data_IF_119662480890
#
_entry.id   IF_119662480890
#
_cell.length_a   1.000
_cell.length_b   1.000
_cell.length_c   1.000
_cell.angle_alpha   90.00
_cell.angle_beta   90.00
_cell.angle_gamma   90.00
#
_symmetry.space_group_name_H-M   'P 1'
#
loop_
_entity.id
_entity.type
_entity.pdbx_description
1 polymer ?
#
# COMPACT_ATOMS: atom_id res chain seq x y z
N UNK A 1 -7.63 -4.64 2.54
CA UNK A 1 -7.03 -4.06 3.30
C UNK A 1 -8.00 -3.35 4.39
N UNK A 2 -9.34 -3.54 4.27
CA UNK A 2 -10.36 -3.30 5.31
C UNK A 2 -10.68 -4.42 6.56
N UNK A 3 -10.43 -5.78 5.69
CA UNK A 3 -10.09 -6.78 6.95
C UNK A 3 -9.20 -7.15 7.73
N UNK A 4 -7.85 -6.54 7.15
CA UNK A 4 -6.72 -6.54 8.34
C UNK A 4 -7.41 -5.10 9.22
N UNK A 5 -7.55 -4.13 9.05
CA UNK A 5 -8.10 -3.45 9.81
C UNK A 5 -8.65 -3.86 10.45
N UNK A 6 -10.11 -3.89 10.22
CA UNK A 6 -10.93 -4.97 11.38
C UNK A 6 -10.20 -6.13 11.83
N UNK A 7 -9.33 -6.74 11.33
CA UNK A 7 -8.71 -7.80 12.49
C UNK A 7 -7.73 -7.14 13.43
N UNK A 8 -7.14 -6.14 13.50
CA UNK A 8 -6.09 -5.16 14.21
C UNK A 8 -7.30 -4.66 15.52
N UNK A 9 -8.61 -4.21 14.66
CA UNK A 9 -9.20 -3.91 15.82
C UNK A 9 -9.88 -4.62 16.84
N UNK A 10 -10.20 -5.85 16.07
CA UNK A 10 -10.99 -6.94 16.79
C UNK A 10 -9.56 -7.30 17.91
N UNK A 11 -8.63 -7.36 17.36
CA UNK A 11 -7.42 -7.92 18.15
C UNK A 11 -6.92 -6.33 19.31
N UNK A 12 -7.57 -5.87 19.41
CA UNK A 12 -7.23 -4.43 20.49
C UNK A 12 -5.86 -4.17 20.34
N UNK A 13 -5.48 -4.34 19.22
CA UNK A 13 -3.93 -3.92 18.96
C UNK A 13 -3.77 -2.22 18.85
N UNK A 14 -2.70 -1.61 19.20
CA UNK A 14 -2.35 0.05 18.83
C UNK A 14 -1.99 -0.35 17.03
N UNK A 15 -2.33 0.64 16.21
CA UNK A 15 -2.01 0.98 15.05
C UNK A 15 -0.33 0.85 14.95
N UNK A 16 0.28 1.66 15.37
CA UNK A 16 1.83 2.15 15.67
C UNK A 16 2.33 0.58 16.13
N UNK A 17 1.79 0.03 17.53
CA UNK A 17 2.67 -1.02 17.51
C UNK A 17 2.47 -2.72 16.48
N UNK A 18 1.67 -2.64 15.64
CA UNK A 18 1.55 -3.23 14.43
C UNK A 18 2.78 -2.90 13.31
N UNK A 19 3.56 -4.37 13.40
CA UNK A 19 4.72 -3.97 12.46
C UNK A 19 4.89 -5.80 12.00
N UNK A 20 5.60 -5.70 10.72
CA UNK A 20 5.80 -6.96 9.99
C UNK A 20 5.74 -6.51 8.63
N UNK A 21 5.34 -7.28 7.68
CA UNK A 21 5.35 -7.16 6.22
C UNK A 21 4.19 -7.84 5.49
N UNK A 22 2.94 -6.89 5.19
CA UNK A 22 1.88 -6.71 4.35
C UNK A 22 1.86 -7.32 3.06
N UNK A 23 1.79 -8.47 2.78
CA UNK A 23 1.43 -8.61 1.04
C UNK A 23 0.56 -8.28 0.28
N UNK A 24 0.41 -7.82 -0.63
CA UNK A 24 -0.85 -6.71 -1.08
C UNK A 24 -0.68 -7.38 -2.77
N UNK A 25 -1.33 -8.50 -3.20
CA UNK A 25 -1.03 -8.25 -4.65
C UNK A 25 -2.51 -7.92 -5.15
N UNK A 26 -2.28 -7.25 -6.31
CA UNK A 26 -3.44 -6.48 -7.27
C UNK A 26 -4.08 -7.52 -8.05
N UNK A 27 -5.13 -7.74 -8.38
CA UNK A 27 -5.26 -8.71 -9.74
C UNK A 27 -5.17 -7.87 -11.06
N UNK A 28 -5.07 -6.60 -10.81
CA UNK A 28 -5.36 -5.63 -11.69
C UNK A 28 -3.73 -5.24 -12.55
N UNK A 29 -3.79 -5.79 -13.63
CA UNK A 29 -2.42 -6.22 -14.59
C UNK A 29 -1.83 -4.46 -14.72
N UNK A 30 -2.54 -3.45 -14.83
CA UNK A 30 -2.55 -1.78 -15.14
C UNK A 30 -1.79 -1.31 -14.26
N UNK A 31 -1.41 -2.18 -12.93
CA UNK A 31 -0.37 -1.74 -11.44
C UNK A 31 -1.42 -0.66 -10.50
N UNK A 32 -0.43 0.11 -9.59
CA UNK A 32 -1.98 0.74 -8.86
C UNK A 32 -1.64 2.11 -9.48
N UNK A 33 -2.78 2.50 -9.33
CA UNK A 33 -3.42 3.93 -10.32
C UNK A 33 -2.74 5.20 -9.70
N UNK A 34 -2.55 6.09 -9.94
CA UNK A 34 -1.38 7.45 -9.58
C UNK A 34 -2.43 8.00 -8.64
N UNK A 35 -4.05 7.46 -8.05
CA UNK A 35 -4.66 8.02 -7.18
C UNK A 35 -4.73 7.04 -6.33
N UNK A 36 -4.59 6.01 -6.56
CA UNK A 36 -3.90 5.00 -5.09
C UNK A 36 -3.02 5.47 -4.54
N UNK A 37 -1.59 5.92 -5.34
CA UNK A 37 0.00 6.11 -4.42
C UNK A 37 -0.41 7.68 -4.37
N UNK A 38 -1.25 8.05 -4.40
CA UNK A 38 -0.92 10.02 -4.37
C UNK A 38 -0.93 9.88 -2.75
N UNK A 39 -0.35 11.00 -2.79
CA UNK A 39 0.65 11.81 -1.71
C UNK A 39 1.88 11.36 -1.02
N UNK A 40 2.23 10.24 -1.48
CA UNK A 40 3.48 9.59 -0.67
C UNK A 40 4.70 10.59 -1.49
N UNK A 41 5.02 10.94 -2.56
CA UNK A 41 6.08 11.81 -3.32
C UNK A 41 5.61 13.39 -2.86
N UNK A 42 4.07 13.76 -3.01
CA UNK A 42 3.65 15.11 -3.11
C UNK A 42 2.37 15.12 -1.77
N UNK A 43 3.08 15.40 -0.66
CA UNK A 43 2.34 15.95 0.27
C UNK A 43 1.06 16.93 -0.14
N UNK A 44 0.91 18.04 -1.02
CA UNK A 44 -0.02 18.66 -1.23
C UNK A 44 -1.50 17.88 -2.13
N UNK A 45 -0.77 16.58 -2.76
CA UNK A 45 -2.11 15.73 -3.52
C UNK A 45 -2.48 14.88 -2.49
N UNK A 46 -3.92 14.78 -2.74
CA UNK A 46 -5.11 14.02 -2.19
C UNK A 46 -4.47 12.73 -1.52
N UNK A 47 -4.70 12.36 -0.56
CA UNK A 47 -4.00 11.08 0.13
C UNK A 47 -4.39 10.06 -0.87
N UNK A 48 -4.26 9.15 -1.51
CA UNK A 48 -4.64 7.82 -2.01
C UNK A 48 -4.47 6.63 -0.56
N UNK A 49 -5.13 5.47 -1.14
CA UNK A 49 -5.43 4.82 0.12
C UNK A 49 -3.58 3.86 0.49
N UNK A 50 -2.80 3.86 -0.21
CA UNK A 50 -1.44 3.04 0.21
C UNK A 50 -1.17 4.05 1.30
N UNK A 51 -0.88 5.56 0.50
CA UNK A 51 -0.62 6.68 1.88
C UNK A 51 -1.22 6.20 3.36
N UNK A 52 -2.31 6.47 2.92
CA UNK A 52 -3.13 6.81 4.71
C UNK A 52 -2.85 5.41 5.03
N UNK A 53 -3.06 4.36 4.27
CA UNK A 53 -2.77 2.94 5.69
C UNK A 53 -1.25 2.52 5.94
N UNK A 54 -0.43 3.35 4.75
CA UNK A 54 1.02 3.05 5.61
C UNK A 54 1.50 4.13 6.74
N UNK A 55 0.65 5.43 6.91
CA UNK A 55 0.67 6.17 7.71
C UNK A 55 -0.34 6.01 9.28
N UNK A 56 -1.06 5.40 9.06
CA UNK A 56 -1.88 4.15 9.67
C UNK A 56 -1.16 2.77 11.00
N UNK A 57 -0.43 2.72 9.41
CA UNK A 57 0.42 1.41 10.17
C UNK A 57 2.02 1.82 10.30
N UNK A 58 2.56 2.63 10.90
CA UNK A 58 4.14 3.13 10.54
C UNK A 58 5.28 1.98 10.49
N UNK A 59 4.78 1.20 11.47
CA UNK A 59 6.05 -0.02 11.41
C UNK A 59 5.38 -0.97 10.61
N UNK A 60 4.58 -1.22 9.69
CA UNK A 60 4.43 -2.05 9.04
C UNK A 60 4.40 -1.81 7.48
N UNK A 61 5.72 -2.79 7.17
CA UNK A 61 5.88 -2.90 5.45
C UNK A 61 4.91 -3.34 4.63
N UNK A 62 4.35 -2.56 3.85
CA UNK A 62 3.40 -2.87 3.06
C UNK A 62 4.08 -3.36 1.52
N UNK A 63 4.05 -4.76 0.89
CA UNK A 63 4.74 -4.85 0.07
C UNK A 63 3.80 -5.28 -0.82
N UNK A 64 4.00 -4.51 -2.34
CA UNK A 64 2.37 -4.63 -3.37
C UNK A 64 2.80 -4.79 -4.50
N UNK A 65 2.28 -5.94 -4.88
CA UNK A 65 2.68 -6.60 -6.41
C UNK A 65 1.18 -6.21 -7.15
N UNK A 66 1.64 -6.22 -8.65
CA UNK A 66 0.32 -6.48 -9.65
C UNK A 66 0.54 -7.51 -10.32
N UNK A 67 -0.56 -8.55 -10.65
CA UNK A 67 -0.61 -9.64 -11.74
C UNK A 67 0.06 -8.99 -13.11
N UNK A 68 0.83 -9.84 -13.48
CA UNK A 68 1.55 -9.21 -14.85
C UNK A 68 0.81 -10.68 -15.83
N UNK A 69 0.16 -9.33 -17.08
CA UNK A 69 -0.82 -10.64 -17.89
C UNK A 69 0.45 -10.27 -19.69
N UNK A 70 0.69 -10.94 -19.88
CA UNK A 70 1.69 -11.03 -21.53
C UNK A 70 0.67 -9.88 -22.57
N UNK A 71 1.18 -9.16 -23.29
CA UNK A 71 0.41 -8.07 -23.89
C UNK A 71 -0.34 -6.77 -23.66
N UNK A 72 -0.08 -7.03 -22.04
CA UNK A 72 -0.85 -5.83 -21.29
C UNK A 72 -0.30 -5.03 -20.42
N UNK A 73 0.38 -3.71 -20.84
CA UNK A 73 1.30 -2.86 -20.66
C UNK A 73 0.59 -1.83 -19.33
N UNK A 74 1.19 -1.97 -18.47
CA UNK A 74 1.08 -1.39 -17.15
C UNK A 74 0.99 -0.17 -17.21
N UNK A 75 0.36 0.60 -16.50
CA UNK A 75 0.02 2.53 -16.57
C UNK A 75 0.10 3.13 -15.12
N UNK A 76 0.25 2.21 -13.78
CA UNK A 76 0.99 2.08 -13.01
C UNK A 76 1.66 1.46 -12.01
N UNK A 77 2.34 1.37 -11.24
CA UNK A 77 3.14 0.88 -10.48
C UNK A 77 3.24 0.02 -10.39
N UNK A 78 3.68 -1.38 -10.35
CA UNK A 78 3.56 -2.99 -10.59
C UNK A 78 4.22 -3.45 -9.57
N UNK A 79 5.05 -2.76 -9.19
CA UNK A 79 5.71 -3.61 -7.71
C UNK A 79 6.59 -1.71 -6.90
N UNK A 80 6.07 -2.21 -5.66
CA UNK A 80 6.55 -1.28 -4.63
C UNK A 80 6.42 -1.08 -3.25
N UNK A 81 7.35 -1.23 -2.25
CA UNK A 81 7.23 -1.21 -0.89
C UNK A 81 6.93 0.08 -0.04
N UNK A 82 6.21 -0.10 0.85
CA UNK A 82 5.82 1.21 2.14
C UNK A 82 6.21 1.04 3.41
N UNK A 83 6.85 1.93 3.82
CA UNK A 83 6.78 2.11 5.28
C UNK A 83 6.68 3.50 5.70
N UNK A 84 6.15 3.61 6.54
CA UNK A 84 5.24 4.81 7.08
C UNK A 84 5.29 6.13 6.11
N UNK A 85 4.54 5.47 4.89
CA UNK A 85 4.17 6.50 4.35
C UNK A 85 5.16 7.06 2.99
N UNK A 86 6.16 6.30 3.31
CA UNK A 86 7.35 6.43 2.58
C UNK A 86 7.62 5.41 1.50
N UNK A 87 8.49 5.67 0.61
CA UNK A 87 8.93 4.09 -0.63
C UNK A 87 10.66 3.96 -0.09
N UNK A 88 10.24 2.60 0.66
CA UNK A 88 11.48 2.24 0.60
C UNK A 88 12.37 1.16 -0.50
N UNK A 89 11.78 0.48 -1.49
CA UNK A 89 11.95 -0.11 -2.57
C UNK A 89 10.71 0.11 -3.96
N UNK A 90 11.10 -0.26 -4.89
CA UNK A 90 10.29 0.02 -6.54
C UNK A 90 10.46 0.91 -7.37
#
# INVERSE_FOLDING_TARGET
>A
MAEFEEAVKKAKLNPSEVSGKLYVHQSNPRGACTACIAGINNSKAEKGIFFKFSKMYPNLEIIVTSEIIEGKRAVGKQFFVLKNGKYIEG
#
